data_IF_504054818521
#
_entry.id   IF_504054818521
#
_cell.length_a   1.000
_cell.length_b   1.000
_cell.length_c   1.000
_cell.angle_alpha   90.00
_cell.angle_beta   90.00
_cell.angle_gamma   90.00
#
_symmetry.space_group_name_H-M   'P 1'
#
loop_
_entity.id
_entity.type
_entity.pdbx_description
1 polymer ?
#
# COMPACT_ATOMS: atom_id res chain seq x y z
N UNK A 1 27.78 -26.56 18.29
CA UNK A 1 26.14 -26.85 18.74
C UNK A 1 26.19 -25.54 18.02
N UNK A 2 25.82 -25.08 17.21
CA UNK A 2 25.01 -24.11 16.54
C UNK A 2 23.61 -24.12 17.02
N UNK A 3 23.94 -23.12 17.95
CA UNK A 3 22.51 -23.39 19.12
C UNK A 3 21.11 -23.13 18.35
N UNK A 4 20.35 -23.83 18.77
CA UNK A 4 18.46 -23.56 18.32
C UNK A 4 18.53 -22.28 18.16
N UNK A 5 18.53 -21.44 19.06
CA UNK A 5 18.81 -19.62 19.45
C UNK A 5 19.47 -18.94 17.87
N UNK A 6 20.57 -19.36 17.65
CA UNK A 6 21.16 -18.64 16.48
C UNK A 6 20.22 -18.93 15.44
N UNK A 7 19.63 -20.25 15.27
CA UNK A 7 18.81 -21.06 14.33
C UNK A 7 17.39 -19.94 13.84
N UNK A 8 16.85 -19.63 15.32
CA UNK A 8 15.80 -18.54 15.97
C UNK A 8 15.87 -16.87 15.29
N UNK A 9 16.96 -16.69 16.10
CA UNK A 9 17.58 -15.16 15.45
C UNK A 9 17.32 -15.06 13.59
N UNK A 10 18.01 -16.26 13.25
CA UNK A 10 18.49 -16.17 11.79
C UNK A 10 16.92 -16.29 11.15
N UNK A 11 15.76 -16.97 11.90
CA UNK A 11 14.29 -16.63 10.98
C UNK A 11 13.82 -15.43 11.89
N UNK A 12 13.96 -14.32 12.80
CA UNK A 12 13.72 -13.21 13.40
C UNK A 12 13.97 -12.18 11.38
N UNK A 13 13.22 -12.34 11.18
CA UNK A 13 13.06 -10.90 9.90
C UNK A 13 13.27 -9.62 10.89
N UNK A 14 13.89 -8.87 10.65
CA UNK A 14 14.27 -7.35 11.16
C UNK A 14 13.69 -6.50 10.15
N UNK A 15 12.38 -6.25 10.34
CA UNK A 15 11.77 -4.92 9.90
C UNK A 15 12.24 -4.36 9.65
N UNK A 16 12.96 -3.54 8.40
CA UNK A 16 13.55 -2.58 8.85
C UNK A 16 12.56 -1.43 8.82
N UNK A 17 12.13 -1.10 9.97
CA UNK A 17 11.29 0.22 10.08
C UNK A 17 12.19 1.53 9.39
N UNK A 18 11.36 1.62 7.76
CA UNK A 18 11.34 2.72 6.91
C UNK A 18 10.86 4.08 7.04
N UNK A 19 10.02 3.78 8.42
CA UNK A 19 8.52 4.62 8.44
C UNK A 19 8.81 6.13 8.96
N UNK A 20 7.71 6.97 9.63
CA UNK A 20 8.07 8.09 10.38
C UNK A 20 6.97 7.84 11.49
N UNK A 21 7.07 8.85 12.57
CA UNK A 21 6.80 8.98 13.41
C UNK A 21 4.93 10.10 13.51
N UNK A 22 3.60 9.40 13.19
CA UNK A 22 2.94 9.87 12.99
C UNK A 22 1.84 10.18 13.83
N UNK A 23 1.07 11.03 14.28
CA UNK A 23 -0.08 11.25 15.15
C UNK A 23 -1.59 11.54 14.37
N UNK A 24 -2.64 10.77 14.00
CA UNK A 24 -3.24 11.37 12.95
C UNK A 24 -4.45 12.41 13.63
N UNK A 25 -4.54 13.78 13.44
CA UNK A 25 -6.08 14.45 14.28
C UNK A 25 -6.83 14.55 13.45
N UNK A 26 -7.51 13.60 12.41
CA UNK A 26 -8.43 13.44 11.63
C UNK A 26 -9.26 12.79 12.82
N UNK A 27 -10.76 13.48 13.07
CA UNK A 27 -11.88 12.99 13.99
C UNK A 27 -12.51 12.30 13.57
N UNK A 28 -12.73 12.16 11.87
CA UNK A 28 -13.68 11.31 11.15
C UNK A 28 -13.17 9.58 11.30
N UNK A 29 -12.11 9.17 11.75
CA UNK A 29 -11.73 7.75 12.12
C UNK A 29 -11.63 7.38 13.66
N UNK A 30 -12.32 5.98 13.80
CA UNK A 30 -12.43 5.05 14.78
C UNK A 30 -10.80 5.31 15.19
N UNK A 31 -10.94 5.01 16.78
CA UNK A 31 -9.14 4.86 17.21
C UNK A 31 -9.22 3.75 16.91
N UNK A 32 -9.18 2.60 16.65
CA UNK A 32 -8.99 1.27 16.11
C UNK A 32 -8.20 1.59 14.48
N UNK A 33 -8.57 2.64 13.63
CA UNK A 33 -8.41 3.12 12.54
C UNK A 33 -7.00 3.88 12.43
N UNK A 34 -7.00 4.90 13.35
CA UNK A 34 -5.87 5.61 13.77
C UNK A 34 -4.72 4.56 14.29
N UNK A 35 -4.91 3.80 15.21
CA UNK A 35 -3.80 2.77 15.46
C UNK A 35 -3.54 2.21 14.53
N UNK A 36 -4.15 1.36 13.17
CA UNK A 36 -3.55 0.71 12.08
C UNK A 36 -2.54 1.80 11.46
N UNK A 37 -3.16 3.03 11.15
CA UNK A 37 -2.57 3.98 9.97
C UNK A 37 -1.61 4.28 10.95
N UNK A 38 -1.25 4.92 12.51
CA UNK A 38 -0.03 5.09 12.16
C UNK A 38 1.03 4.41 12.45
N UNK A 39 0.18 2.85 12.88
CA UNK A 39 1.45 1.35 13.09
C UNK A 39 2.16 1.52 11.60
N UNK A 40 1.17 1.87 10.59
CA UNK A 40 1.60 1.06 9.37
C UNK A 40 2.40 2.18 8.73
N UNK A 41 2.57 3.49 8.99
CA UNK A 41 3.31 4.29 9.01
C UNK A 41 4.74 4.42 9.50
N UNK A 42 4.82 4.28 10.96
CA UNK A 42 5.82 4.16 11.25
C UNK A 42 6.87 2.80 10.74
N UNK A 43 6.34 1.96 10.40
CA UNK A 43 6.60 0.58 9.62
C UNK A 43 7.45 1.38 8.15
N UNK A 44 6.00 2.08 7.60
CA UNK A 44 6.41 2.48 5.96
C UNK A 44 6.04 1.72 4.80
N UNK A 45 6.81 0.12 4.98
CA UNK A 45 6.13 -0.46 4.68
C UNK A 45 4.75 -1.75 5.33
N UNK A 46 3.83 -1.68 5.13
CA UNK A 46 2.58 -2.19 5.90
C UNK A 46 1.72 -3.26 5.00
N UNK A 47 1.09 -4.13 5.58
CA UNK A 47 -0.06 -4.47 4.91
C UNK A 47 -1.41 -4.41 6.32
N UNK A 48 -2.44 -4.03 5.51
CA UNK A 48 -3.57 -3.71 6.46
C UNK A 48 -4.72 -4.57 5.60
N UNK A 49 -5.29 -5.89 6.75
CA UNK A 49 -5.85 -6.87 6.24
C UNK A 49 -7.33 -6.72 7.50
N UNK A 50 -8.21 -5.36 6.65
CA UNK A 50 -9.18 -5.09 7.68
C UNK A 50 -9.99 -5.82 7.22
N UNK A 51 -11.73 -6.82 7.39
CA UNK A 51 -12.62 -7.07 6.70
C UNK A 51 -13.41 -5.90 6.32
N UNK A 52 -14.46 -6.39 5.22
CA UNK A 52 -15.55 -5.76 5.07
C UNK A 52 -16.28 -4.59 5.62
N UNK A 53 -16.75 -3.33 5.27
CA UNK A 53 -17.16 -2.30 6.53
C UNK A 53 -16.22 -1.84 7.38
N UNK A 54 -14.72 -2.50 7.62
CA UNK A 54 -13.89 -1.68 8.81
C UNK A 54 -13.49 -0.44 8.32
N UNK A 55 -13.83 0.16 7.00
CA UNK A 55 -13.41 1.37 6.71
C UNK A 55 -12.29 1.79 6.20
N UNK A 56 -11.55 0.56 5.36
CA UNK A 56 -10.01 0.26 4.88
C UNK A 56 -9.91 1.80 3.86
N UNK A 57 -10.62 1.92 2.81
CA UNK A 57 -10.79 3.32 2.37
C UNK A 57 -9.81 4.33 3.23
N UNK A 58 -10.35 4.40 4.52
CA UNK A 58 -10.58 5.68 5.42
C UNK A 58 -9.27 5.45 5.46
N UNK A 59 -8.62 4.46 5.83
CA UNK A 59 -6.77 3.88 6.20
C UNK A 59 -5.97 4.30 5.07
N UNK A 60 -5.98 3.96 4.25
CA UNK A 60 -5.88 3.97 2.96
C UNK A 60 -5.71 5.71 2.74
N UNK A 61 -6.70 6.53 2.80
CA UNK A 61 -6.46 7.85 2.21
C UNK A 61 -5.87 8.47 3.33
N UNK A 62 -5.95 8.13 5.02
CA UNK A 62 -5.29 9.25 5.56
C UNK A 62 -3.61 8.61 5.19
N UNK A 63 -3.76 7.52 5.30
CA UNK A 63 -1.97 7.08 5.20
C UNK A 63 -1.86 7.15 4.05
N UNK A 64 -1.91 7.66 2.91
CA UNK A 64 -1.52 8.58 1.98
C UNK A 64 -1.57 9.72 1.73
N UNK A 65 -2.18 10.73 2.30
CA UNK A 65 -1.89 11.94 2.94
C UNK A 65 -0.87 12.05 3.53
N UNK A 66 -0.85 11.73 4.67
CA UNK A 66 0.46 11.93 5.42
C UNK A 66 1.55 11.54 4.77
N UNK A 67 1.97 10.52 4.23
CA UNK A 67 3.24 10.45 3.50
C UNK A 67 3.15 11.37 2.70
N UNK A 68 2.47 11.94 1.92
CA UNK A 68 2.65 12.96 0.55
C UNK A 68 3.03 14.41 1.35
N UNK A 69 2.26 14.25 2.78
CA UNK A 69 2.57 15.59 3.64
C UNK A 69 4.30 15.23 4.23
N UNK A 70 4.56 14.54 4.32
CA UNK A 70 6.00 13.82 4.83
C UNK A 70 6.70 14.22 4.22
N UNK A 71 6.36 13.68 2.95
CA UNK A 71 7.29 13.67 1.46
C UNK A 71 7.85 15.18 0.78
N UNK A 72 6.32 15.67 0.73
CA UNK A 72 6.32 16.48 -0.19
C UNK A 72 6.28 15.89 -1.78
N UNK A 73 6.07 14.77 -2.30
CA UNK A 73 6.01 13.82 -3.24
C UNK A 73 4.90 13.34 -3.54
N UNK A 74 4.61 12.92 -4.57
CA UNK A 74 3.04 12.45 -4.85
C UNK A 74 2.83 10.89 -4.40
N UNK A 75 2.08 10.47 -4.13
CA UNK A 75 1.96 9.55 -3.71
C UNK A 75 0.08 8.68 -4.61
N UNK A 76 0.37 7.60 -5.39
CA UNK A 76 -0.52 6.63 -5.89
C UNK A 76 -1.20 5.95 -5.14
N UNK A 77 -2.53 5.32 -4.96
CA UNK A 77 -3.53 4.39 -5.25
C UNK A 77 -3.70 3.92 -6.51
N UNK A 78 -3.23 2.53 -6.22
CA UNK A 78 -4.05 0.87 -7.78
C UNK A 78 -5.14 0.91 -6.99
N UNK A 79 -6.08 0.72 -7.96
CA UNK A 79 -7.46 0.21 -7.15
C UNK A 79 -8.45 -0.26 -8.51
N UNK A 80 -8.91 -1.44 -8.41
CA UNK A 80 -9.88 -1.96 -9.54
C UNK A 80 -10.49 -1.00 -9.98
N UNK A 81 -11.07 -0.61 -11.52
CA UNK A 81 -11.67 0.18 -12.03
C UNK A 81 -12.88 0.61 -11.81
N UNK A 82 -13.36 -0.20 -11.40
CA UNK A 82 -14.62 0.07 -10.68
C UNK A 82 -15.06 0.95 -9.64
N UNK A 83 -13.85 0.85 -8.42
CA UNK A 83 -13.53 1.11 -7.02
C UNK A 83 -12.55 2.82 -7.44
N UNK A 84 -11.96 2.75 -8.52
CA UNK A 84 -11.41 4.29 -8.18
C UNK A 84 -12.27 5.79 -7.72
N UNK A 85 -13.19 5.59 -8.95
CA UNK A 85 -14.40 6.26 -8.63
C UNK A 85 -15.23 6.80 -6.96
N UNK A 86 -15.41 5.65 -6.36
CA UNK A 86 -15.63 5.67 -5.08
C UNK A 86 -14.79 5.97 -4.21
N UNK A 87 -13.40 5.70 -4.46
CA UNK A 87 -12.24 6.41 -3.61
C UNK A 87 -12.48 7.81 -3.58
N UNK A 88 -12.61 8.49 -4.73
CA UNK A 88 -12.59 10.03 -4.64
C UNK A 88 -13.82 10.66 -4.47
N UNK A 89 -15.01 9.54 -4.28
CA UNK A 89 -15.97 10.69 -3.83
C UNK A 89 -15.87 10.39 -2.21
N UNK A 90 -14.95 9.30 -1.32
CA UNK A 90 -15.56 9.21 -0.20
C UNK A 90 -14.11 10.29 0.02
N UNK A 91 -12.91 10.37 -0.32
CA UNK A 91 -11.86 11.54 -0.21
C UNK A 91 -12.69 12.74 -0.09
N UNK A 92 -13.44 13.09 -0.96
CA UNK A 92 -14.41 14.19 -0.46
C UNK A 92 -14.81 14.11 0.44
N UNK A 93 -16.03 13.67 0.86
CA UNK A 93 -16.40 13.59 2.18
C UNK A 93 -15.69 14.01 3.71
N UNK A 94 -14.14 13.33 3.02
CA UNK A 94 -13.53 12.93 4.64
C UNK A 94 -12.71 14.70 4.41
N UNK A 95 -12.90 15.27 3.16
CA UNK A 95 -12.24 16.80 3.16
C UNK A 95 -10.43 16.70 2.16
N UNK A 96 -10.66 15.64 1.65
CA UNK A 96 -9.47 14.71 1.03
C UNK A 96 -9.54 15.07 -0.77
N UNK A 97 -8.52 15.28 -1.36
CA UNK A 97 -8.88 15.88 -3.06
C UNK A 97 -7.74 14.64 -3.31
N UNK A 98 -8.39 14.08 -3.88
CA UNK A 98 -7.44 12.57 -4.79
C UNK A 98 -7.94 12.95 -6.21
N UNK A 99 -6.67 12.51 -6.90
CA UNK A 99 -6.95 13.16 -8.30
C UNK A 99 -6.67 12.06 -9.27
N UNK A 100 -7.61 11.42 -10.58
CA UNK A 100 -7.30 10.71 -11.23
C UNK A 100 -5.89 10.60 -11.75
N UNK A 101 -5.53 9.45 -11.91
CA UNK A 101 -4.18 9.65 -13.25
C UNK A 101 -4.36 8.51 -14.36
N UNK A 102 -4.52 8.92 -15.78
CA UNK A 102 -4.49 8.16 -16.71
C UNK A 102 -2.96 7.96 -17.28
N UNK A 103 -2.11 9.42 -17.37
CA UNK A 103 -0.99 9.42 -18.23
C UNK A 103 -0.18 10.06 -16.69
N UNK A 104 1.07 9.79 -17.25
CA UNK A 104 2.45 10.76 -16.61
C UNK A 104 1.81 12.72 -16.69
N UNK A 105 1.20 13.10 -17.76
CA UNK A 105 0.56 14.50 -17.61
C UNK A 105 -0.47 14.84 -16.67
N UNK A 106 -0.91 13.84 -16.23
CA UNK A 106 -1.98 14.01 -14.97
C UNK A 106 -0.95 14.36 -13.54
N UNK A 107 0.17 14.00 -13.62
CA UNK A 107 0.55 13.52 -12.06
C UNK A 107 1.42 15.05 -11.78
N UNK A 108 1.14 16.05 -10.95
CA UNK A 108 2.12 16.86 -10.34
C UNK A 108 3.19 16.63 -9.40
N UNK A 109 3.82 17.74 -9.12
CA UNK A 109 5.12 17.60 -8.26
C UNK A 109 4.61 16.66 -6.75
N UNK A 110 3.57 17.04 -6.49
CA UNK A 110 2.88 16.85 -5.38
C UNK A 110 0.67 16.02 -5.43
N UNK A 111 0.66 15.40 -4.64
CA UNK A 111 -0.32 15.31 -4.08
C UNK A 111 -0.80 13.89 -4.25
N UNK A 112 -1.92 13.71 -4.08
CA UNK A 112 -2.74 12.10 -4.07
C UNK A 112 -3.31 11.87 -5.47
N UNK A 113 -3.12 10.45 -5.97
CA UNK A 113 -3.84 10.44 -7.25
C UNK A 113 -4.36 9.11 -6.96
N UNK A 114 -4.97 8.50 -7.87
CA UNK A 114 -5.76 7.19 -8.20
C UNK A 114 -5.91 6.65 -9.67
N UNK A 115 -5.24 5.47 -9.78
CA UNK A 115 -5.48 4.97 -11.39
C UNK A 115 -6.05 3.55 -10.77
N UNK A 116 -6.05 2.57 -12.26
CA UNK A 116 -6.50 1.47 -12.18
C UNK A 116 -4.66 0.38 -12.23
N UNK A 117 -5.09 -0.66 -12.38
CA UNK A 117 -3.85 -1.59 -12.29
C UNK A 117 -3.74 -1.57 -13.59
N UNK A 118 -4.59 -1.95 -15.02
CA UNK A 118 -4.49 -1.80 -16.60
C UNK A 118 -3.41 -1.11 -17.08
N UNK A 119 -3.96 0.30 -16.32
CA UNK A 119 -3.32 1.52 -17.09
C UNK A 119 -2.22 1.47 -16.48
N UNK A 120 -1.63 1.09 -15.55
CA UNK A 120 0.05 1.39 -14.87
C UNK A 120 0.87 1.73 -15.94
N UNK A 121 1.17 1.01 -16.86
CA UNK A 121 2.06 1.23 -17.99
C UNK A 121 2.00 2.51 -18.65
N UNK A 122 1.02 3.20 -18.64
CA UNK A 122 1.18 4.80 -18.94
C UNK A 122 1.52 5.81 -18.34
N UNK A 123 2.12 5.16 -16.85
CA UNK A 123 2.52 6.19 -15.98
C UNK A 123 3.85 5.46 -14.84
N UNK A 124 5.10 6.57 -14.61
CA UNK A 124 6.27 6.46 -14.53
C UNK A 124 6.09 6.68 -12.85
N UNK A 125 6.06 5.72 -12.30
CA UNK A 125 6.23 4.85 -10.94
C UNK A 125 7.79 5.73 -10.20
N UNK A 126 8.60 6.05 -10.89
CA UNK A 126 9.92 6.30 -10.35
C UNK A 126 9.20 7.86 -9.53
N UNK A 127 8.54 8.24 -9.69
CA UNK A 127 8.22 9.89 -9.14
C UNK A 127 7.36 9.71 -8.15
N UNK A 128 7.05 8.80 -7.61
CA UNK A 128 6.21 8.16 -6.13
C UNK A 128 6.67 8.01 -5.11
N UNK A 129 6.71 8.88 -3.90
CA UNK A 129 7.27 8.25 -2.89
C UNK A 129 6.61 7.39 -1.60
N UNK A 130 5.13 6.79 -2.14
CA UNK A 130 4.06 6.17 -1.98
C UNK A 130 3.49 5.16 -2.75
N UNK A 131 3.14 4.11 -2.39
CA UNK A 131 1.81 3.58 -3.36
C UNK A 131 1.16 2.77 -1.90
N UNK A 132 -0.30 2.68 -2.51
CA UNK A 132 -1.18 1.62 -1.86
C UNK A 132 -1.78 0.77 -3.05
N UNK A 133 -1.80 -0.36 -2.50
CA UNK A 133 -2.54 -1.36 -3.29
C UNK A 133 -3.66 -1.62 -2.68
N UNK A 134 -5.12 -0.82 -3.03
CA UNK A 134 -6.67 -1.22 -2.99
C UNK A 134 -6.97 -2.86 -2.99
N UNK A 135 -7.56 -3.67 -2.44
CA UNK A 135 -7.78 -4.22 -2.89
C UNK A 135 -6.73 -5.71 -3.52
N UNK A 136 -5.90 -5.39 -2.68
CA UNK A 136 -4.14 -6.42 -3.03
C UNK A 136 -3.99 -7.76 -3.40
N UNK A 137 -5.11 -8.23 -2.90
CA UNK A 137 -5.68 -9.85 -3.25
C UNK A 137 -6.00 -9.94 -4.56
N UNK A 138 -5.93 -8.73 -5.79
CA UNK A 138 -5.90 -9.32 -6.84
C UNK A 138 -4.97 -8.92 -7.60
N UNK A 139 -3.44 -8.92 -6.51
CA UNK A 139 -2.03 -9.73 -7.38
C UNK A 139 -2.26 -10.83 -7.78
N UNK A 140 -3.20 -12.01 -7.19
CA UNK A 140 -3.09 -13.56 -7.65
C UNK A 140 -3.14 -13.44 -8.50
N UNK A 141 -4.80 -12.85 -9.02
CA UNK A 141 -5.50 -13.03 -10.12
C UNK A 141 -4.89 -12.29 -11.28
N UNK A 142 -4.06 -11.61 -11.00
CA UNK A 142 -3.26 -10.86 -12.51
C UNK A 142 -2.40 -11.81 -13.00
N UNK A 143 -2.11 -12.21 -14.37
CA UNK A 143 -1.11 -13.10 -14.95
C UNK A 143 -0.40 -12.64 -14.64
N UNK A 144 0.55 -13.20 -14.26
CA UNK A 144 2.29 -13.28 -13.84
C UNK A 144 3.19 -11.81 -14.09
N UNK A 145 3.09 -11.83 -15.68
CA UNK A 145 3.36 -10.09 -16.17
C UNK A 145 3.34 -9.19 -15.74
N UNK A 146 2.38 -9.02 -15.41
CA UNK A 146 1.58 -7.76 -14.77
C UNK A 146 1.70 -7.73 -12.73
N UNK A 147 1.83 -8.78 -12.07
CA UNK A 147 2.17 -8.49 -10.82
C UNK A 147 3.51 -8.18 -10.99
N UNK A 148 4.59 -8.87 -11.69
CA UNK A 148 6.01 -8.48 -11.72
C UNK A 148 5.99 -7.38 -12.36
N UNK A 149 5.26 -7.03 -13.41
CA UNK A 149 5.43 -5.59 -13.63
C UNK A 149 5.27 -4.81 -12.28
N UNK A 150 3.97 -4.99 -11.67
CA UNK A 150 3.80 -3.26 -10.30
C UNK A 150 5.10 -3.66 -9.44
N UNK A 151 5.07 -4.83 -8.77
CA UNK A 151 6.12 -5.16 -7.63
C UNK A 151 7.54 -4.45 -8.41
N UNK A 152 7.96 -4.93 -9.81
CA UNK A 152 9.19 -3.71 -10.00
C UNK A 152 9.52 -2.44 -9.74
N UNK A 153 7.79 -2.03 -11.11
CA UNK A 153 7.61 -0.52 -10.48
C UNK A 153 7.80 0.66 -9.70
N UNK A 154 7.45 -0.46 -8.32
CA UNK A 154 7.57 -0.14 -7.31
C UNK A 154 8.66 -0.27 -5.89
N UNK A 155 9.46 -1.35 -7.12
CA UNK A 155 10.35 -1.72 -6.13
C UNK A 155 11.67 -1.08 -5.71
N UNK A 156 11.65 0.79 -5.76
CA UNK A 156 12.00 1.88 -5.10
C UNK A 156 11.28 2.37 -4.39
N UNK A 157 10.05 2.73 -4.55
CA UNK A 157 9.36 3.09 -3.72
C UNK A 157 9.50 3.13 -2.05
N UNK A 158 9.77 3.79 -1.32
CA UNK A 158 9.94 4.18 0.03
C UNK A 158 8.47 3.60 0.72
N UNK A 159 7.34 4.32 0.56
CA UNK A 159 6.38 3.59 1.71
C UNK A 159 5.55 2.70 0.61
N UNK A 160 5.02 1.61 0.99
CA UNK A 160 4.11 0.80 0.14
C UNK A 160 2.99 0.06 1.34
N UNK A 161 1.80 -0.06 0.68
CA UNK A 161 0.82 0.04 1.75
C UNK A 161 0.04 -1.03 1.06
N UNK A 162 -0.34 -2.39 1.63
CA UNK A 162 -1.80 -3.09 0.81
C UNK A 162 -2.44 -3.23 1.45
N UNK A 163 -3.38 -3.28 0.96
CA UNK A 163 -4.76 -3.13 1.95
C UNK A 163 -5.94 -4.13 1.18
N UNK A 164 -6.54 -4.80 1.99
CA UNK A 164 -7.32 -6.14 1.65
C UNK A 164 -8.62 -6.69 2.41
N UNK A 165 -9.28 -7.21 2.01
CA UNK A 165 -9.83 -7.97 3.36
C UNK A 165 -9.69 -9.76 3.27
N UNK A 166 -9.31 -10.30 2.26
CA UNK A 166 -8.96 -11.03 1.48
C UNK A 166 -7.99 -11.32 1.11
N UNK A 167 -6.80 -11.58 2.23
CA UNK A 167 -5.19 -11.72 1.50
C UNK A 167 -5.25 -12.53 1.63
N UNK A 168 -5.54 -13.71 1.67
CA UNK A 168 -5.32 -15.18 1.18
C UNK A 168 -6.46 -16.76 1.93
N UNK A 169 -7.55 -15.73 0.21
CA UNK A 169 -8.85 -16.70 0.27
C UNK A 169 -8.50 -18.18 0.00
N UNK A 170 -7.77 -18.67 -0.37
CA UNK A 170 -7.50 -19.95 -0.96
C UNK A 170 -6.20 -20.74 -0.52
N UNK A 171 -5.02 -19.80 0.04
CA UNK A 171 -3.87 -20.70 0.27
C UNK A 171 -2.84 -19.53 0.95
N UNK A 172 -2.11 -19.84 2.17
CA UNK A 172 -1.54 -19.09 2.72
C UNK A 172 -0.31 -18.54 1.79
N UNK A 173 -0.03 -19.39 0.49
CA UNK A 173 1.52 -18.97 -0.29
C UNK A 173 0.70 -17.53 -0.82
N UNK A 174 -0.38 -17.44 -1.32
CA UNK A 174 -0.81 -16.39 -1.40
C UNK A 174 -0.67 -14.92 -0.79
N UNK A 175 0.27 -14.89 0.53
CA UNK A 175 0.72 -13.88 1.05
C UNK A 175 2.14 -13.49 0.69
N UNK A 176 2.76 -14.35 -0.17
CA UNK A 176 3.88 -14.52 -0.54
C UNK A 176 4.02 -12.81 -1.92
N UNK A 177 2.71 -13.07 -2.42
CA UNK A 177 2.41 -12.02 -2.86
C UNK A 177 2.79 -10.80 -2.76
N UNK A 178 1.87 -10.46 -1.24
CA UNK A 178 2.03 -9.34 -0.58
C UNK A 178 3.26 -9.23 -0.06
N UNK A 179 3.94 -10.38 0.69
CA UNK A 179 5.31 -10.08 0.97
C UNK A 179 6.52 -9.42 -0.02
N UNK A 180 6.33 -10.24 -1.13
CA UNK A 180 7.24 -9.34 -2.27
C UNK A 180 6.80 -8.04 -2.97
N UNK A 181 5.54 -7.82 -2.92
CA UNK A 181 5.05 -6.16 -3.09
C UNK A 181 6.13 -5.50 -2.25
N UNK A 182 5.65 -5.54 -0.65
CA UNK A 182 6.07 -4.51 0.41
C UNK A 182 7.68 -4.87 0.63
N UNK A 183 8.31 -5.88 -0.32
CA UNK A 183 9.70 -5.69 -0.41
C UNK A 183 10.73 -6.58 0.70
N UNK A 184 9.66 -7.53 1.57
CA UNK A 184 9.62 -8.04 2.83
C UNK A 184 10.61 -9.43 2.41
N UNK A 185 10.28 -9.94 2.09
CA UNK A 185 10.62 -11.60 1.50
C UNK A 185 10.00 -11.29 -0.10
N UNK A 186 10.84 -12.58 -0.80
CA UNK A 186 10.39 -13.05 -1.82
C UNK A 186 9.76 -14.31 -1.60
N UNK A 187 8.84 -14.58 -2.92
CA UNK A 187 7.78 -15.47 -2.66
C UNK A 187 8.45 -17.29 -2.55
N UNK A 188 9.56 -17.33 -2.71
CA UNK A 188 10.49 -18.64 -2.64
C UNK A 188 11.09 -18.32 -1.45
N UNK A 189 11.20 -17.38 -0.89
CA UNK A 189 11.43 -17.77 1.06
C UNK A 189 10.54 -18.19 1.91
N UNK A 190 9.33 -17.66 0.97
CA UNK A 190 7.95 -18.08 2.45
C UNK A 190 7.72 -19.61 2.38
#
# INVERSE_FOLDING_TARGET
MSSYQEFIDSKHFKSVDAGFAYSTQNSNLFDYQRSCVEWALARGRAALFLDTGLGKTNCELEWAFAVESHTQKPVIILAPLCVSKQIIREAEKFGYVVKPARSEDDIGVRGVYVTNYEILHNINCSVFSGVVLDESSILKGLNGKLRTQITECFSRTPYRLSASATPSPNDYMELGTQCEFLGIMSQTEM
#
